data_IF_191614834171
#
_entry.id   IF_191614834171
#
_cell.length_a   1.000
_cell.length_b   1.000
_cell.length_c   1.000
_cell.angle_alpha   90.00
_cell.angle_beta   90.00
_cell.angle_gamma   90.00
#
_symmetry.space_group_name_H-M   'P 1'
#
loop_
_entity.id
_entity.type
_entity.pdbx_description
1 polymer ?
#
# COMPACT_ATOMS: atom_id res chain seq x y z
N UNK A 1 -18.38 8.21 -0.74
CA UNK A 1 -17.49 6.94 0.22
C UNK A 1 -16.05 7.18 0.68
N UNK A 2 -15.71 7.59 1.58
CA UNK A 2 -14.17 7.84 1.03
C UNK A 2 -13.03 6.57 0.83
N UNK A 3 -12.28 6.32 -0.01
CA UNK A 3 -11.75 5.46 -1.28
C UNK A 3 -10.27 5.89 -0.47
N UNK A 4 -9.33 4.70 0.14
CA UNK A 4 -8.06 4.36 0.43
C UNK A 4 -7.31 3.34 -0.85
N UNK A 5 -6.45 3.82 -1.42
CA UNK A 5 -5.86 2.70 -1.94
C UNK A 5 -4.47 2.08 -1.02
N UNK A 6 -4.50 0.65 -1.52
CA UNK A 6 -3.04 0.29 -0.52
C UNK A 6 -2.00 -0.13 -1.79
N UNK A 7 -0.92 0.43 -2.02
CA UNK A 7 -0.11 -0.44 -2.77
C UNK A 7 1.05 -0.72 -2.49
N UNK A 8 2.02 -2.09 -2.51
CA UNK A 8 2.61 -2.78 -2.22
C UNK A 8 3.88 -2.72 -3.66
N UNK A 9 4.93 -2.00 -3.38
CA UNK A 9 5.75 -2.20 -4.37
C UNK A 9 6.84 -3.65 -4.40
N UNK A 10 6.08 -5.09 -4.17
CA UNK A 10 6.27 -6.19 -4.23
C UNK A 10 6.17 -6.52 -5.57
N UNK A 11 6.92 -6.93 -6.49
CA UNK A 11 7.19 -8.05 -7.71
C UNK A 11 6.75 -9.67 -7.36
N UNK A 12 6.55 -9.80 -6.24
CA UNK A 12 6.86 -11.37 -5.88
C UNK A 12 5.18 -11.49 -5.23
N UNK A 13 5.17 -12.70 -4.94
CA UNK A 13 4.08 -13.89 -4.28
C UNK A 13 4.56 -14.82 -3.84
N UNK A 14 4.84 -15.29 -2.17
CA UNK A 14 4.22 -14.19 -1.21
C UNK A 14 5.18 -13.15 -0.79
N UNK A 15 4.62 -12.16 -0.33
CA UNK A 15 5.59 -11.26 -0.13
C UNK A 15 5.31 -10.33 1.43
N UNK A 16 6.30 -10.32 2.20
CA UNK A 16 6.24 -9.48 4.11
C UNK A 16 5.36 -7.94 3.65
N UNK A 17 6.08 -7.12 2.22
CA UNK A 17 5.32 -5.90 2.29
C UNK A 17 3.75 -5.82 1.92
N UNK A 18 3.80 -6.73 1.09
CA UNK A 18 2.22 -7.11 1.08
C UNK A 18 1.73 -7.26 2.02
N UNK A 19 2.35 -8.47 2.63
CA UNK A 19 1.09 -8.55 4.50
C UNK A 19 1.40 -7.26 5.09
N UNK A 20 2.33 -6.39 5.24
CA UNK A 20 2.15 -5.14 5.69
C UNK A 20 1.16 -4.28 5.31
N UNK A 21 0.87 -4.10 4.23
CA UNK A 21 0.52 -2.87 3.57
C UNK A 21 -1.32 -3.61 3.87
N UNK A 22 -1.27 -4.97 3.45
CA UNK A 22 -2.67 -5.00 3.78
C UNK A 22 -3.20 -5.40 5.33
N UNK A 23 -2.25 -5.26 5.81
CA UNK A 23 -2.86 -5.80 7.59
C UNK A 23 -3.04 -3.85 8.04
N UNK A 24 -1.94 -2.87 7.45
CA UNK A 24 -2.44 -1.60 8.06
C UNK A 24 -3.70 -1.14 6.82
N UNK A 25 -3.88 -1.65 5.94
CA UNK A 25 -5.68 -1.54 5.33
C UNK A 25 -6.28 -2.14 6.04
N UNK A 26 -6.60 -2.97 6.65
CA UNK A 26 -7.63 -4.14 7.32
C UNK A 26 -7.59 -2.84 8.69
N UNK A 27 -6.80 -2.33 9.40
CA UNK A 27 -6.81 -1.22 10.62
C UNK A 27 -7.82 -0.20 10.18
N UNK A 28 -7.47 0.55 8.45
CA UNK A 28 -7.54 1.51 8.23
C UNK A 28 -9.53 1.02 8.32
N UNK A 29 -9.45 0.10 7.18
CA UNK A 29 -10.89 -0.26 6.91
C UNK A 29 -11.73 -0.34 8.34
N UNK A 30 -11.47 -1.09 9.38
CA UNK A 30 -11.93 -1.10 10.36
C UNK A 30 -12.24 0.03 11.19
N UNK A 31 -11.39 0.98 11.43
CA UNK A 31 -11.95 1.93 12.04
C UNK A 31 -12.33 3.06 11.49
N UNK A 32 -12.23 3.44 9.96
CA UNK A 32 -13.38 4.37 9.67
C UNK A 32 -14.15 4.01 8.80
N UNK A 33 -14.60 2.30 8.78
CA UNK A 33 -16.10 1.71 8.08
C UNK A 33 -15.79 1.65 6.07
N UNK A 34 -14.83 1.85 6.05
CA UNK A 34 -15.12 2.21 4.16
C UNK A 34 -14.09 0.97 3.84
N UNK A 35 -14.54 0.76 2.22
CA UNK A 35 -13.27 0.02 1.81
C UNK A 35 -12.04 0.28 1.42
N UNK A 36 -11.14 -0.44 1.97
CA UNK A 36 -9.21 -0.76 0.98
C UNK A 36 -9.28 -1.49 -0.07
N UNK A 37 -8.74 -0.84 -1.07
CA UNK A 37 -7.92 -1.95 -1.88
C UNK A 37 -6.73 -1.90 -2.42
N UNK A 38 -6.37 -3.02 -2.59
CA UNK A 38 -5.07 -3.29 -2.02
C UNK A 38 -4.93 -3.59 -3.41
N UNK A 39 -3.12 -3.55 -3.89
CA UNK A 39 -2.86 -3.86 -5.33
C UNK A 39 -1.28 -3.95 -5.40
N UNK A 40 -0.44 -4.65 -5.64
CA UNK A 40 0.85 -5.00 -5.82
C UNK A 40 1.50 -4.97 -7.40
N UNK A 41 3.00 -4.77 -7.53
CA UNK A 41 3.57 -5.00 -9.01
C UNK A 41 2.43 -5.65 -10.07
N UNK A 42 2.42 -7.17 -9.29
CA UNK A 42 1.83 -8.01 -10.47
C UNK A 42 0.47 -7.47 -11.57
N UNK A 43 0.10 -6.83 -10.30
CA UNK A 43 -1.47 -6.79 -10.60
C UNK A 43 -1.26 -5.69 -11.68
N UNK A 44 -0.33 -4.30 -12.09
CA UNK A 44 -0.27 -3.27 -12.91
C UNK A 44 -0.08 -4.09 -14.42
N UNK A 45 0.34 -5.25 -14.30
CA UNK A 45 0.43 -6.17 -15.63
C UNK A 45 2.32 -6.44 -16.15
N UNK A 46 2.07 -6.81 -17.36
CA UNK A 46 3.42 -7.10 -17.70
C UNK A 46 4.32 -6.06 -18.55
N UNK A 47 3.30 -5.28 -18.86
CA UNK A 47 3.59 -4.02 -19.82
C UNK A 47 4.70 -3.29 -18.76
N UNK A 48 4.50 -3.10 -17.48
CA UNK A 48 5.20 -2.10 -16.42
C UNK A 48 6.69 -1.90 -17.40
N UNK A 49 7.42 -2.85 -17.30
CA UNK A 49 8.51 -2.70 -17.19
C UNK A 49 9.21 -1.80 -18.84
N UNK A 50 8.06 -1.74 -19.54
CA UNK A 50 8.35 -1.24 -20.82
C UNK A 50 7.62 0.20 -21.26
N UNK A 51 6.65 0.03 -20.28
CA UNK A 51 5.64 1.75 -20.16
C UNK A 51 6.00 2.45 -19.91
N UNK A 52 7.07 3.82 -21.48
CA UNK A 52 7.20 4.85 -20.98
C UNK A 52 6.19 5.94 -20.82
N UNK A 53 5.05 5.93 -21.01
CA UNK A 53 3.99 6.37 -20.17
C UNK A 53 3.04 5.76 -19.64
N UNK A 54 1.84 6.37 -19.01
CA UNK A 54 0.83 5.95 -18.57
C UNK A 54 0.19 4.93 -19.37
N UNK A 55 -0.63 6.01 -20.26
CA UNK A 55 -0.83 5.10 -21.41
C UNK A 55 -0.43 4.25 -22.62
N UNK A 56 0.41 3.80 -21.97
CA UNK A 56 1.16 2.46 -22.62
C UNK A 56 1.21 1.26 -21.54
N UNK A 57 1.00 1.31 -20.55
CA UNK A 57 0.17 0.48 -19.68
C UNK A 57 -0.61 -0.46 -20.20
N UNK A 58 -1.01 -1.88 -19.60
CA UNK A 58 -1.94 -2.32 -20.00
C UNK A 58 -3.34 -1.96 -19.55
N UNK A 59 -4.78 -1.90 -19.84
CA UNK A 59 -5.72 -1.32 -19.42
C UNK A 59 -5.80 -1.15 -17.82
N UNK A 60 -5.35 -2.62 -17.47
CA UNK A 60 -5.69 -2.56 -15.78
C UNK A 60 -4.29 -2.28 -15.18
N UNK A 61 -3.42 -1.58 -15.59
CA UNK A 61 -2.36 -1.04 -15.09
C UNK A 61 -2.58 0.73 -15.00
N UNK A 62 -3.28 0.95 -16.23
CA UNK A 62 -3.95 2.49 -16.16
C UNK A 62 -4.96 2.98 -15.43
N UNK A 63 -6.02 1.74 -15.20
CA UNK A 63 -7.27 1.85 -13.70
C UNK A 63 -6.69 2.22 -12.70
N UNK A 64 -5.19 1.17 -12.53
CA UNK A 64 -4.56 1.40 -11.31
C UNK A 64 -4.12 2.54 -11.14
N UNK A 65 -3.76 3.05 -12.09
CA UNK A 65 -2.95 4.84 -12.05
C UNK A 65 -4.13 5.46 -11.70
N UNK A 66 -5.53 5.10 -12.39
CA UNK A 66 -6.48 6.42 -12.60
C UNK A 66 -7.35 5.94 -10.59
N UNK A 67 -6.85 4.77 -10.03
CA UNK A 67 -7.63 4.62 -8.89
C UNK A 67 -6.77 5.37 -7.49
N UNK A 68 -5.31 5.16 -7.97
CA UNK A 68 -4.60 5.03 -6.74
C UNK A 68 -4.78 6.90 -7.07
N UNK A 69 -4.74 7.85 -7.94
CA UNK A 69 -4.71 9.08 -8.47
C UNK A 69 -6.02 9.58 -8.14
N UNK A 70 -7.49 8.86 -8.05
CA UNK A 70 -8.51 9.48 -7.59
C UNK A 70 -8.81 9.14 -6.32
N UNK A 71 -8.15 8.36 -5.68
CA UNK A 71 -8.19 8.23 -3.95
C UNK A 71 -7.82 9.33 -2.80
N UNK A 72 -8.87 8.92 -2.16
CA UNK A 72 -8.84 10.27 -0.57
C UNK A 72 -7.57 10.02 0.26
N UNK A 73 -6.58 9.11 0.26
CA UNK A 73 -5.57 8.54 0.89
C UNK A 73 -5.03 7.07 0.55
N UNK A 74 -3.49 7.37 0.86
CA UNK A 74 -2.70 6.39 0.34
C UNK A 74 -2.24 5.61 1.41
N UNK A 75 -2.13 4.35 1.43
CA UNK A 75 -1.05 3.33 1.81
C UNK A 75 0.02 2.88 0.91
N UNK A 76 1.20 3.26 1.63
CA UNK A 76 2.22 2.89 0.40
C UNK A 76 3.10 1.71 1.36
N UNK A 77 3.61 0.70 0.57
CA UNK A 77 4.74 -0.36 1.04
C UNK A 77 5.55 -0.52 -0.08
N UNK A 78 7.34 -0.38 0.77
CA UNK A 78 7.91 -1.03 0.05
C UNK A 78 8.84 -1.94 0.42
N UNK A 79 9.55 -3.17 -0.36
CA UNK A 79 10.52 -3.83 0.00
C UNK A 79 11.88 -3.06 -0.05
N UNK A 80 12.78 -3.50 0.83
CA UNK A 80 14.17 -3.05 0.62
C UNK A 80 15.08 -3.85 0.29
N UNK A 81 15.27 -3.07 -1.04
CA UNK A 81 16.39 -3.37 -2.51
C UNK A 81 17.63 -2.29 -2.39
N UNK A 82 18.64 -2.58 -2.07
CA UNK A 82 19.70 -2.15 -2.35
C UNK A 82 20.08 -0.97 -1.23
N UNK A 83 19.43 -0.88 -0.07
CA UNK A 83 19.11 0.24 0.57
C UNK A 83 17.99 1.76 0.34
N UNK A 84 17.34 0.76 -0.79
CA UNK A 84 16.36 1.99 -1.83
C UNK A 84 15.00 1.17 -2.13
N UNK A 85 13.99 1.27 -2.65
CA UNK A 85 12.46 0.89 -3.27
C UNK A 85 13.05 0.00 -4.68
N UNK A 86 12.39 -0.74 -5.32
CA UNK A 86 13.26 -1.68 -5.94
C UNK A 86 12.58 -0.55 -7.43
N UNK A 87 13.50 -0.41 -8.59
CA UNK A 87 13.37 0.16 -9.38
C UNK A 87 11.93 -0.11 -10.15
N UNK A 88 11.04 -1.21 -10.09
CA UNK A 88 10.39 -1.01 -10.79
C UNK A 88 8.70 -0.32 -10.39
N UNK A 89 9.29 -0.50 -8.61
CA UNK A 89 7.95 0.29 -7.59
C UNK A 89 8.40 1.92 -8.40
N UNK A 90 9.52 2.03 -8.48
CA UNK A 90 9.99 3.71 -8.47
C UNK A 90 9.49 3.97 -10.28
N UNK A 91 9.63 3.29 -10.86
CA UNK A 91 9.25 2.87 -12.77
C UNK A 91 7.64 3.21 -12.48
N UNK A 92 7.22 2.41 -11.85
CA UNK A 92 5.65 2.72 -11.93
C UNK A 92 5.18 3.82 -11.03
N UNK A 93 5.85 4.24 -10.25
CA UNK A 93 5.45 5.72 -9.58
C UNK A 93 5.65 6.90 -10.89
N UNK A 94 7.12 6.69 -11.19
CA UNK A 94 7.37 7.98 -12.74
C UNK A 94 6.10 7.55 -13.76
N UNK A 95 5.39 7.05 -13.78
CA UNK A 95 4.39 7.20 -14.82
C UNK A 95 3.00 8.02 -14.00
N UNK A 96 3.15 8.55 -12.67
CA UNK A 96 2.47 9.49 -12.18
C UNK A 96 2.20 11.04 -12.04
N UNK A 97 1.35 11.65 -12.67
CA UNK A 97 1.85 12.84 -13.19
C UNK A 97 2.00 13.94 -11.79
N UNK A 98 2.80 14.34 -11.25
CA UNK A 98 2.89 14.99 -9.62
C UNK A 98 2.13 15.95 -9.01
N UNK A 99 1.10 16.36 -10.23
CA UNK A 99 -0.41 17.16 -9.55
C UNK A 99 -1.26 16.43 -9.19
N UNK A 100 -1.54 15.13 -9.59
CA UNK A 100 -2.47 13.88 -9.48
C UNK A 100 -2.16 13.60 -7.86
N UNK A 101 -1.23 13.95 -6.99
CA UNK A 101 -1.14 13.59 -5.89
C UNK A 101 -0.80 14.43 -4.39
N UNK A 102 -0.78 16.31 -5.10
CA UNK A 102 -0.97 17.32 -4.51
C UNK A 102 -1.94 16.98 -3.31
N UNK A 103 -0.97 17.57 -2.19
CA UNK A 103 -1.88 17.35 -0.46
C UNK A 103 -2.28 15.75 -0.16
N UNK A 104 -2.21 15.29 -0.96
CA UNK A 104 -2.81 13.49 -0.71
C UNK A 104 -2.17 13.26 0.45
N UNK A 105 -2.93 12.64 1.31
CA UNK A 105 -2.79 11.92 2.49
C UNK A 105 -1.67 10.54 2.33
N UNK A 106 -0.62 10.36 2.52
CA UNK A 106 0.03 9.40 2.27
C UNK A 106 0.91 8.81 3.45
N UNK A 107 0.31 7.42 4.03
CA UNK A 107 0.76 6.67 4.82
C UNK A 107 1.78 5.67 4.58
N UNK A 108 3.27 5.86 4.73
CA UNK A 108 4.30 5.65 3.85
C UNK A 108 5.24 3.99 5.05
N UNK A 109 5.34 3.17 4.33
CA UNK A 109 5.53 1.74 4.69
C UNK A 109 7.16 1.14 4.24
N UNK A 110 7.56 0.31 4.79
CA UNK A 110 8.40 -0.80 4.15
C UNK A 110 9.15 -1.75 5.24
N UNK A 111 9.60 -3.08 4.08
CA UNK A 111 10.35 -4.25 5.10
C UNK A 111 11.65 -4.24 4.80
N UNK A 112 12.52 -4.93 5.55
CA UNK A 112 13.55 -5.51 4.72
C UNK A 112 14.07 -6.52 5.64
N UNK A 113 15.51 -6.55 5.71
CA UNK A 113 15.75 -8.11 6.04
C UNK A 113 16.69 -7.66 7.71
N UNK A 114 16.47 -6.35 7.99
CA UNK A 114 17.26 -5.80 9.49
C UNK A 114 17.09 -5.01 9.34
N UNK A 115 17.44 -3.98 10.61
CA UNK A 115 17.26 -2.50 10.36
C UNK A 115 18.12 -1.53 10.49
N UNK A 116 19.59 -1.40 9.35
CA UNK A 116 20.53 -0.93 8.90
C UNK A 116 19.90 -0.38 7.76
N UNK A 117 18.85 -0.28 7.17
CA UNK A 117 17.73 0.25 6.24
C UNK A 117 16.82 1.10 6.58
N UNK A 118 16.25 1.25 7.62
CA UNK A 118 14.83 1.49 8.28
C UNK A 118 14.76 3.01 7.61
N UNK A 119 15.96 3.44 7.91
CA UNK A 119 16.12 5.38 7.35
C UNK A 119 15.36 5.06 6.35
N UNK A 120 15.21 3.91 5.11
CA UNK A 120 15.07 4.63 3.59
C UNK A 120 13.63 4.79 4.19
N UNK A 121 12.64 4.75 4.69
CA UNK A 121 11.13 5.32 4.72
C UNK A 121 11.34 7.14 4.76
N UNK A 122 12.28 7.48 5.60
CA UNK A 122 12.75 8.95 5.61
C UNK A 122 13.38 9.39 4.48
N UNK A 123 14.60 8.68 3.80
CA UNK A 123 15.17 9.39 3.31
C UNK A 123 15.10 8.91 1.34
N UNK A 124 13.99 7.73 1.34
CA UNK A 124 13.74 7.43 -0.13
C UNK A 124 11.76 7.48 -0.14
N UNK A 125 11.19 7.30 0.26
CA UNK A 125 9.97 6.91 0.25
C UNK A 125 9.58 8.60 0.67
N UNK A 126 9.87 8.91 1.74
CA UNK A 126 9.30 10.50 1.91
C UNK A 126 9.61 11.35 1.11
N UNK A 127 11.32 11.86 0.67
CA UNK A 127 11.73 12.92 -0.64
C UNK A 127 10.95 12.19 -1.80
N UNK A 128 10.66 11.13 -2.09
CA UNK A 128 9.74 10.64 -3.44
C UNK A 128 8.28 10.74 -3.68
N UNK A 129 7.40 11.07 -2.31
CA UNK A 129 6.04 11.43 -2.23
C UNK A 129 6.13 12.76 -1.67
N UNK A 130 7.30 13.33 -1.25
CA UNK A 130 7.35 14.80 -1.35
C UNK A 130 7.87 15.97 -2.67
N UNK A 131 8.16 14.64 -3.87
CA UNK A 131 8.15 15.69 -4.92
C UNK A 131 6.66 15.48 -5.47
N UNK A 132 6.26 14.91 -5.03
CA UNK A 132 4.70 14.48 -5.20
C UNK A 132 3.94 15.86 -4.68
N UNK A 133 4.38 16.50 -3.59
CA UNK A 133 4.31 17.51 -2.59
C UNK A 133 2.80 16.94 -1.97
N UNK A 134 2.86 15.35 -1.58
CA UNK A 134 1.68 14.58 -1.03
C UNK A 134 2.06 15.12 0.56
N UNK A 135 1.45 15.12 1.01
CA UNK A 135 0.94 15.25 2.44
C UNK A 135 1.40 13.41 3.32
N UNK A 136 2.70 13.53 3.10
CA UNK A 136 3.19 12.00 3.74
C UNK A 136 2.80 12.24 5.60
N UNK A 137 1.85 11.40 6.17
CA UNK A 137 2.06 11.31 7.44
C UNK A 137 3.30 11.04 7.89
N UNK A 138 2.93 11.68 9.68
CA UNK A 138 3.90 11.94 10.39
C UNK A 138 5.12 10.17 10.85
N UNK A 139 4.01 9.36 10.87
CA UNK A 139 4.26 8.33 11.60
C UNK A 139 5.05 7.50 9.93
N UNK A 140 6.03 7.02 10.24
CA UNK A 140 6.39 5.91 9.22
C UNK A 140 6.52 4.72 9.71
N UNK A 141 6.29 3.37 9.00
CA UNK A 141 6.32 2.66 9.59
C UNK A 141 7.57 1.27 9.02
N UNK A 142 8.17 1.10 9.44
CA UNK A 142 9.55 -0.24 9.14
C UNK A 142 9.27 -1.26 9.78
N UNK A 143 9.22 -2.34 9.08
CA UNK A 143 9.23 -3.77 9.29
C UNK A 143 10.15 -5.03 9.18
N UNK A 144 11.13 -5.09 9.98
CA UNK A 144 12.12 -6.07 9.97
C UNK A 144 11.70 -7.52 9.44
N UNK A 145 12.51 -8.48 9.14
CA UNK A 145 12.15 -9.77 9.09
C UNK A 145 11.73 -10.46 10.11
N UNK A 146 11.86 -9.93 11.16
CA UNK A 146 11.94 -10.85 12.45
C UNK A 146 10.28 -10.17 13.25
N UNK A 147 9.50 -9.40 12.65
CA UNK A 147 8.29 -8.55 12.75
C UNK A 147 7.38 -9.79 12.08
N UNK A 148 7.37 -10.74 11.29
CA UNK A 148 6.94 -11.69 10.91
C UNK A 148 6.99 -13.00 11.25
N UNK A 149 6.14 -13.71 11.49
CA UNK A 149 5.94 -15.47 11.91
C UNK A 149 5.91 -16.23 10.42
N UNK A 150 5.00 -17.07 10.78
CA UNK A 150 4.63 -18.29 9.47
C UNK A 150 3.73 -17.47 8.50
N UNK A 151 3.90 -17.89 7.45
CA UNK A 151 3.03 -16.72 6.53
C UNK A 151 3.19 -15.66 6.42
N UNK A 152 4.11 -14.89 6.60
CA UNK A 152 4.36 -13.66 6.97
C UNK A 152 3.06 -12.76 7.60
N UNK A 153 2.54 -13.35 8.49
CA UNK A 153 1.71 -13.01 9.87
C UNK A 153 3.09 -11.68 10.64
N UNK A 154 1.77 -10.65 11.06
CA UNK A 154 2.90 -9.77 11.68
C UNK A 154 2.58 -10.39 13.33
N UNK A 155 3.07 -10.42 13.95
CA UNK A 155 3.92 -11.16 15.49
C UNK A 155 4.30 -10.11 16.36
N UNK A 156 5.12 -8.92 15.69
CA UNK A 156 5.53 -7.74 16.26
C UNK A 156 4.71 -7.22 17.31
N UNK A 157 4.26 -7.35 18.58
CA UNK A 157 3.27 -5.91 19.46
C UNK A 157 3.71 -4.64 19.15
N UNK A 158 5.17 -3.99 19.23
CA UNK A 158 5.76 -2.67 19.06
C UNK A 158 5.07 -2.66 17.62
N UNK A 159 5.41 -3.44 16.55
CA UNK A 159 5.21 -2.79 15.38
C UNK A 159 3.36 -2.50 15.08
N UNK A 160 2.58 -3.69 15.23
CA UNK A 160 1.22 -3.58 15.77
C UNK A 160 0.80 -2.45 16.53
N UNK A 161 1.16 -1.48 17.58
CA UNK A 161 0.89 -0.26 18.01
C UNK A 161 1.65 0.80 17.36
N UNK A 162 2.61 0.84 16.66
CA UNK A 162 3.35 1.68 15.82
C UNK A 162 2.27 1.68 14.48
N UNK A 163 1.76 0.86 13.84
CA UNK A 163 0.56 1.07 13.18
C UNK A 163 -0.60 1.71 13.68
N UNK A 164 -1.27 1.18 14.81
CA UNK A 164 -2.35 1.76 15.18
C UNK A 164 -2.15 3.40 15.41
N UNK A 165 -1.05 3.83 15.61
CA UNK A 165 -0.45 5.21 16.04
C UNK A 165 -0.52 5.79 14.73
N UNK A 166 -0.27 5.35 13.21
CA UNK A 166 0.14 5.67 12.27
C UNK A 166 -1.29 5.71 11.65
N UNK A 167 -2.24 4.53 11.55
CA UNK A 167 -3.65 4.53 11.17
C UNK A 167 -4.37 6.02 11.96
N UNK A 168 -4.22 6.48 13.25
CA UNK A 168 -4.90 7.29 13.68
C UNK A 168 -4.92 8.42 13.25
N UNK A 169 -2.96 8.82 12.48
CA UNK A 169 -2.88 10.57 11.81
C UNK A 169 -4.24 10.36 10.35
N UNK A 170 -4.64 9.35 9.94
CA UNK A 170 -5.54 9.45 9.42
C UNK A 170 -7.30 10.29 9.64
N UNK A 171 -7.26 10.40 10.80
CA UNK A 171 -8.44 11.14 11.15
C UNK A 171 -8.69 12.17 10.62
N UNK A 172 -7.91 13.06 10.45
CA UNK A 172 -8.38 14.38 9.88
C UNK A 172 -8.64 14.51 8.06
N UNK A 173 -8.50 12.95 7.79
CA UNK A 173 -8.49 13.09 6.04
C UNK A 173 -9.74 12.05 5.82
N UNK A 174 -10.14 11.30 7.05
CA UNK A 174 -11.08 10.27 6.25
C UNK A 174 -12.28 10.55 7.41
N UNK A 175 -13.33 10.37 6.33
CA UNK A 175 -14.50 10.68 6.81
C UNK A 175 -14.82 8.95 7.56
N UNK A 176 -14.85 8.83 9.05
CA UNK A 176 -15.37 7.91 9.54
C UNK A 176 -16.99 7.36 8.77
N UNK A 177 -17.81 6.59 8.27
CA UNK A 177 -18.56 6.36 8.05
C UNK A 177 -19.54 5.33 9.22
N UNK A 178 -21.00 6.42 9.38
CA UNK A 178 -21.97 6.26 10.18
C UNK A 178 -22.41 4.83 10.21
N UNK A 179 -22.08 4.08 10.96
CA UNK A 179 -22.92 2.22 10.49
C UNK A 179 -24.21 2.45 10.43
N UNK A 180 -25.10 3.23 9.25
CA UNK A 180 -26.24 2.50 9.02
C UNK A 180 -26.48 0.86 8.15
N UNK A 181 -26.95 0.15 9.01
CA UNK A 181 -27.95 -0.88 8.55
C UNK A 181 -27.71 -1.71 7.51
N UNK A 182 -26.77 -2.33 6.93
CA UNK A 182 -26.11 -3.66 6.23
C UNK A 182 -25.00 -4.09 6.68
N UNK A 183 -25.14 -5.37 6.62
CA UNK A 183 -24.02 -5.83 6.48
C UNK A 183 -22.66 -5.61 5.29
N UNK A 184 -22.22 -4.22 5.67
CA UNK A 184 -20.82 -3.89 4.34
C UNK A 184 -19.88 -4.00 4.77
N UNK A 185 -19.37 -5.21 4.38
CA UNK A 185 -18.12 -6.02 4.18
C UNK A 185 -16.99 -4.66 4.17
N UNK A 186 -16.62 -5.31 5.36
CA UNK A 186 -14.79 -4.22 6.12
C UNK A 186 -14.11 -5.50 5.41
N UNK A 187 -13.68 -5.51 3.77
CA UNK A 187 -13.23 -6.29 3.15
C UNK A 187 -12.17 -5.54 2.55
N UNK A 188 -10.36 -6.00 2.97
CA UNK A 188 -9.69 -5.72 2.05
C UNK A 188 -9.88 -6.79 0.74
N UNK A 189 -10.18 -5.92 -0.81
CA UNK A 189 -10.10 -6.64 -1.58
C UNK A 189 -8.78 -6.42 -2.62
N UNK A 190 -8.54 -7.61 -2.63
CA UNK A 190 -7.34 -7.80 -3.78
C UNK A 190 -8.25 -7.88 -4.82
N UNK A 191 -7.49 -6.78 -6.10
CA UNK A 191 -8.60 -6.43 -7.44
C UNK A 191 -8.26 -8.36 -7.69
N UNK A 192 -9.17 -9.01 -8.27
CA UNK A 192 -8.64 -9.89 -9.16
C UNK A 192 -8.45 -10.01 -10.13
N UNK A 193 -6.80 -10.40 -10.62
CA UNK A 193 -6.20 -10.80 -11.64
C UNK A 193 -7.16 -11.89 -12.29
N UNK A 194 -7.70 -11.73 -14.19
CA UNK A 194 -8.51 -11.98 -14.80
C UNK A 194 -7.54 -13.53 -15.28
N UNK A 195 -6.39 -13.85 -14.57
CA UNK A 195 -5.86 -15.06 -14.77
C UNK A 195 -5.85 -16.27 -13.33
N UNK A 196 -6.56 -17.11 -13.20
CA UNK A 196 -6.26 -18.02 -12.20
C UNK A 196 -6.46 -17.83 -11.15
N UNK A 197 -8.02 -18.50 -10.42
CA UNK A 197 -7.97 -18.71 -9.34
C UNK A 197 -7.40 -20.09 -9.00
N UNK A 198 -7.15 -20.00 -7.60
CA UNK A 198 -6.79 -21.19 -6.45
C UNK A 198 -8.01 -20.62 -5.10
N UNK A 199 -9.08 -21.04 -5.27
CA UNK A 199 -9.97 -21.32 -3.52
C UNK A 199 -8.51 -21.38 -2.36
N UNK A 200 -9.03 -20.54 -1.36
CA UNK A 200 -8.49 -20.66 -0.35
C UNK A 200 -9.29 -21.67 0.20
N UNK A 201 -8.76 -22.85 0.56
CA UNK A 201 -9.33 -24.25 0.98
C UNK A 201 -9.73 -23.62 2.73
N UNK A 202 -10.90 -23.92 3.41
CA UNK A 202 -11.20 -23.94 4.18
C UNK A 202 -11.15 -25.08 5.30
N UNK A 203 -10.24 -25.20 6.16
CA UNK A 203 -9.66 -26.38 7.19
C UNK A 203 -11.05 -27.01 7.55
N UNK A 204 -10.54 -28.38 7.48
CA UNK A 204 -10.85 -29.41 8.48
C UNK A 204 -9.92 -29.35 9.46
#
# INVERSE_FOLDING_TARGET
>A
MSKVIALSGSFNRPSKTTALVNHIGKKVAKKFGIEVVSYDLLDVGTTLGLAQRADKLEPNGQRIIEELTSADALIIGSPVYKGSYPGLFKHFIDLIEPERLYGKPVLLSATGGGDRHALMVEHQLRPLFGFFMAHSLPTAIYAAARDFGQDNEIQSPDLIARIDKAVDQFIPFIKAETAHSSEQKTTVQRARGTHDVLPFAVNS
#
